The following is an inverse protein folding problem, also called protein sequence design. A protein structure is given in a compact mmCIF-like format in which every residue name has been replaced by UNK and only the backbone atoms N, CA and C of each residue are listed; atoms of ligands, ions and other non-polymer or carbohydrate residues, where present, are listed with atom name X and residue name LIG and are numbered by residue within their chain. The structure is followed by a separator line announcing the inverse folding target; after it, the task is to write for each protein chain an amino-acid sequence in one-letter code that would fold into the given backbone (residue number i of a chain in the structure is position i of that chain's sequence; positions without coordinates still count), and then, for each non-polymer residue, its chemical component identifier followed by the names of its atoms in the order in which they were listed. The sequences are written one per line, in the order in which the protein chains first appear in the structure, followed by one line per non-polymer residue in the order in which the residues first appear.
data_IF_723237224629
#
_entry.id   IF_723237224629
#
_cell.length_a   1.000
_cell.length_b   1.000
_cell.length_c   1.000
_cell.angle_alpha   90.00
_cell.angle_beta   90.00
_cell.angle_gamma   90.00
#
_symmetry.space_group_name_H-M   'P 1'
#
loop_
_entity.id
_entity.type
_entity.pdbx_description
1 polymer ?
#
# COMPACT_ATOMS: atom_id res chain seq x y z
N UNK A 1 -10.78 38.96 -14.37
CA UNK A 1 -11.73 38.16 -14.53
C UNK A 1 -11.22 36.93 -15.33
N UNK A 2 -10.94 35.99 -15.07
CA UNK A 2 -11.24 34.51 -14.16
C UNK A 2 -9.87 34.02 -13.55
N UNK A 3 -10.42 33.46 -12.51
CA UNK A 3 -9.58 32.97 -11.20
C UNK A 3 -8.43 31.66 -11.56
N UNK A 4 -7.44 31.20 -11.49
CA UNK A 4 -6.81 29.76 -11.48
C UNK A 4 -7.48 29.59 -10.51
N UNK A 5 -7.98 28.45 -11.16
CA UNK A 5 -8.71 27.25 -10.26
C UNK A 5 -7.70 26.37 -9.23
N UNK A 6 -7.66 26.73 -7.95
CA UNK A 6 -6.86 25.72 -7.17
C UNK A 6 -6.91 24.41 -7.10
N UNK A 7 -6.41 23.50 -7.78
CA UNK A 7 -6.69 21.74 -7.74
C UNK A 7 -6.29 21.58 -6.03
N UNK A 8 -6.88 21.54 -5.66
CA UNK A 8 -7.73 21.02 -3.89
C UNK A 8 -7.09 19.55 -4.12
N UNK A 9 -5.59 19.44 -3.23
CA UNK A 9 -4.87 18.24 -2.95
C UNK A 9 -6.32 17.24 -2.42
N UNK A 10 -6.33 16.12 -2.56
CA UNK A 10 -7.10 14.91 -1.84
C UNK A 10 -6.29 15.12 -0.53
N UNK A 11 -7.61 15.36 0.62
CA UNK A 11 -6.97 15.70 2.07
C UNK A 11 -6.94 14.39 2.42
N UNK A 12 -6.01 13.99 2.42
CA UNK A 12 -5.79 12.34 3.33
C UNK A 12 -6.46 12.33 4.65
N UNK A 13 -7.15 11.03 4.90
CA UNK A 13 -8.01 11.16 6.74
C UNK A 13 -7.65 12.18 7.34
N UNK A 14 -8.97 12.76 8.24
CA UNK A 14 -8.84 13.22 9.31
C UNK A 14 -7.63 12.31 10.51
N UNK A 15 -6.56 12.88 11.26
CA UNK A 15 -6.12 12.16 12.42
C UNK A 15 -7.41 11.88 13.03
N UNK A 16 -8.17 10.66 13.33
CA UNK A 16 -8.62 10.06 14.33
C UNK A 16 -7.81 8.25 15.14
N UNK A 17 -6.87 8.87 15.13
CA UNK A 17 -6.22 7.69 16.68
C UNK A 17 -6.49 8.67 17.77
N UNK A 18 -7.58 8.94 18.10
CA UNK A 18 -7.88 9.11 19.48
C UNK A 18 -6.77 8.18 20.47
N UNK A 19 -5.85 8.49 21.25
CA UNK A 19 -5.15 7.69 22.25
C UNK A 19 -4.15 6.46 22.46
N UNK A 20 -3.71 6.49 20.66
CA UNK A 20 -2.34 5.19 20.74
C UNK A 20 -0.96 6.70 20.92
N UNK A 21 -0.41 7.00 22.13
CA UNK A 21 0.35 7.32 22.48
C UNK A 21 1.67 6.88 21.99
N UNK A 22 2.22 7.98 21.21
CA UNK A 22 3.82 7.69 20.09
C UNK A 22 3.72 6.37 19.98
N UNK A 23 4.50 5.93 18.91
CA UNK A 23 5.24 4.49 18.09
C UNK A 23 5.93 3.74 19.64
N UNK A 24 5.20 2.70 19.61
CA UNK A 24 5.95 1.43 20.57
C UNK A 24 7.23 1.90 20.58
N UNK A 25 8.14 2.52 21.73
CA UNK A 25 8.99 3.09 21.99
C UNK A 25 10.03 1.44 21.90
N UNK A 26 10.35 0.25 21.70
CA UNK A 26 10.53 -0.80 21.57
C UNK A 26 9.83 -1.90 20.40
N UNK A 27 9.92 -1.30 19.12
CA UNK A 27 9.54 -2.14 17.60
C UNK A 27 10.44 -3.41 17.65
N UNK A 28 9.54 -4.73 17.92
CA UNK A 28 9.64 -5.74 17.50
C UNK A 28 10.42 -5.92 16.17
N UNK A 29 11.15 -5.76 15.78
CA UNK A 29 11.27 -5.75 13.84
C UNK A 29 11.61 -7.11 13.41
N UNK A 30 10.76 -7.37 12.88
CA UNK A 30 11.30 -8.67 11.72
C UNK A 30 11.76 -7.64 10.47
N UNK A 31 13.70 -8.37 10.10
CA UNK A 31 14.16 -7.89 9.26
C UNK A 31 13.75 -8.85 8.07
N UNK A 32 13.85 -7.87 7.31
CA UNK A 32 13.27 -8.61 6.01
C UNK A 32 14.71 -8.34 5.00
N UNK A 33 14.66 -9.12 3.94
CA UNK A 33 15.74 -8.97 2.63
C UNK A 33 15.32 -8.31 2.10
N UNK A 34 17.17 -7.52 2.15
CA UNK A 34 17.47 -6.06 1.35
C UNK A 34 17.79 -6.71 -0.55
N UNK A 35 17.04 -7.11 -1.18
CA UNK A 35 17.73 -7.51 -2.37
C UNK A 35 16.31 -6.74 -3.54
N UNK A 36 16.05 -5.18 -3.01
CA UNK A 36 14.66 -4.73 -4.17
C UNK A 36 13.49 -5.26 -3.92
N UNK A 37 12.96 -6.36 -3.62
CA UNK A 37 12.00 -6.91 -3.41
C UNK A 37 11.21 -6.85 -1.68
N UNK A 38 12.21 -6.03 -1.13
CA UNK A 38 11.62 -5.99 0.26
C UNK A 38 10.24 -5.90 0.65
N UNK A 39 9.54 -4.65 -0.28
CA UNK A 39 7.93 -4.40 -0.12
C UNK A 39 7.19 -5.50 -0.22
N UNK A 40 7.53 -6.57 -1.00
CA UNK A 40 6.80 -7.67 -1.27
C UNK A 40 6.92 -9.13 -0.29
N UNK A 41 8.15 -9.06 -0.06
CA UNK A 41 8.80 -10.03 0.64
C UNK A 41 8.00 -9.61 2.06
N UNK A 42 7.68 -8.07 2.88
CA UNK A 42 7.19 -8.09 4.20
C UNK A 42 5.72 -8.56 3.64
N UNK A 43 4.90 -7.88 2.86
CA UNK A 43 3.75 -8.75 2.86
C UNK A 43 3.73 -10.18 2.59
N UNK A 44 4.84 -11.07 1.94
CA UNK A 44 4.72 -12.06 2.30
C UNK A 44 4.57 -12.70 3.56
N UNK A 45 5.96 -12.01 4.18
CA UNK A 45 5.79 -12.59 5.61
C UNK A 45 4.41 -12.13 6.65
N UNK A 46 3.65 -10.97 6.23
CA UNK A 46 2.92 -10.68 7.06
C UNK A 46 1.46 -11.55 6.89
N UNK A 47 1.48 -11.94 5.39
CA UNK A 47 0.65 -12.84 5.21
C UNK A 47 0.90 -14.60 5.16
N UNK A 48 1.70 -14.99 5.45
CA UNK A 48 2.16 -16.16 5.21
C UNK A 48 3.55 -16.98 6.55
N UNK A 49 3.87 -15.77 7.12
CA UNK A 49 5.18 -15.87 8.32
C UNK A 49 6.06 -16.39 7.27
N UNK A 50 6.45 -16.05 6.45
CA UNK A 50 7.24 -16.60 5.36
C UNK A 50 7.88 -15.90 4.29
N UNK A 51 8.61 -14.49 4.17
CA UNK A 51 9.08 -14.68 2.67
C UNK A 51 9.42 -14.88 1.35
N UNK A 52 9.35 -16.71 1.24
CA UNK A 52 9.39 -17.09 0.11
C UNK A 52 7.94 -17.15 -0.62
N UNK A 53 7.33 -16.25 -0.89
CA UNK A 53 6.10 -16.33 -1.81
C UNK A 53 6.01 -14.83 -1.97
N UNK A 54 7.01 -13.88 -1.43
CA UNK A 54 7.22 -12.81 -2.27
C UNK A 54 6.29 -12.26 -4.08
N UNK A 55 7.25 -13.53 -4.79
CA UNK A 55 6.85 -13.77 -6.54
C UNK A 55 5.35 -13.40 -6.57
N UNK A 56 4.48 -14.48 -5.52
CA UNK A 56 3.19 -14.71 -5.69
C UNK A 56 2.33 -13.50 -5.52
N UNK A 57 2.91 -12.96 -4.34
CA UNK A 57 2.06 -11.72 -4.07
C UNK A 57 2.47 -10.27 -4.99
N UNK A 58 3.46 -10.24 -5.52
CA UNK A 58 3.45 -9.58 -6.03
C UNK A 58 2.60 -9.40 -7.81
N UNK A 59 2.68 -11.05 -8.65
CA UNK A 59 1.51 -11.55 -9.14
C UNK A 59 0.33 -11.03 -8.83
N UNK A 60 -0.16 -10.87 -7.46
CA UNK A 60 -1.35 -11.12 -7.26
C UNK A 60 -1.57 -9.59 -7.38
N UNK A 61 -0.82 -8.39 -6.66
CA UNK A 61 -0.84 -7.38 -6.96
C UNK A 61 -1.08 -6.17 -8.54
N UNK A 62 -0.49 -6.78 -9.39
CA UNK A 62 0.09 -6.72 -10.37
C UNK A 62 -1.01 -6.97 -11.14
N UNK A 63 -1.53 -8.14 -11.10
CA UNK A 63 -3.03 -8.36 -11.45
C UNK A 63 -4.37 -8.10 -11.38
N UNK A 64 -4.28 -7.69 -9.45
CA UNK A 64 -5.13 -6.88 -9.21
C UNK A 64 -5.36 -5.26 -9.90
N UNK A 65 -4.68 -4.33 -10.38
CA UNK A 65 -4.58 -3.48 -10.54
C UNK A 65 -4.61 -3.72 -12.25
N UNK A 66 -4.03 -4.26 -13.10
CA UNK A 66 -4.62 -4.83 -14.16
C UNK A 66 -6.13 -4.85 -14.49
N UNK A 67 -6.99 -5.70 -13.41
CA UNK A 67 -8.35 -5.78 -13.74
C UNK A 67 -9.23 -4.47 -13.60
N UNK A 68 -8.49 -3.52 -12.84
CA UNK A 68 -9.12 -1.86 -13.32
C UNK A 68 -8.23 -0.92 -13.88
N UNK A 69 -7.70 -1.18 -14.89
CA UNK A 69 -6.95 -0.16 -15.66
C UNK A 69 -6.59 1.13 -15.47
N UNK A 70 -7.55 1.75 -16.09
CA UNK A 70 -7.99 2.99 -16.01
C UNK A 70 -8.14 3.24 -14.49
N UNK A 71 -8.41 2.98 -13.67
CA UNK A 71 -8.27 3.53 -11.98
C UNK A 71 -6.88 3.66 -11.29
N UNK A 72 -5.92 2.39 -11.93
CA UNK A 72 -4.91 1.72 -11.55
C UNK A 72 -3.89 3.22 -12.04
N UNK A 73 -4.02 2.99 -13.48
CA UNK A 73 -3.12 4.37 -14.30
C UNK A 73 -3.18 5.68 -13.81
N UNK A 74 -4.56 6.12 -13.39
CA UNK A 74 -4.59 7.47 -12.80
C UNK A 74 -3.87 7.16 -11.11
N UNK A 75 -4.14 6.33 -9.99
CA UNK A 75 -3.42 6.51 -9.26
C UNK A 75 -2.08 6.58 -9.07
N UNK A 76 -1.51 5.93 -10.26
CA UNK A 76 -0.05 5.90 -10.62
C UNK A 76 0.44 7.02 -11.30
N UNK A 77 -0.48 7.83 -11.91
CA UNK A 77 -0.16 8.69 -12.76
C UNK A 77 0.42 8.18 -13.73
N UNK A 78 0.14 7.56 -14.48
CA UNK A 78 1.06 6.94 -15.58
C UNK A 78 -0.41 7.25 -16.55
N UNK A 79 -0.08 6.63 -18.22
CA UNK A 79 -1.14 7.02 -18.78
C UNK A 79 -1.13 5.61 -19.61
N UNK A 80 -0.57 4.59 -19.37
CA UNK A 80 -1.03 3.04 -19.33
C UNK A 80 -0.33 2.39 -18.17
N UNK A 81 -1.15 1.42 -17.60
CA UNK A 81 -0.95 0.98 -16.23
C UNK A 81 -0.27 -0.47 -16.91
N UNK A 82 -0.84 -1.41 -17.77
CA UNK A 82 -0.23 -2.44 -18.86
C UNK A 82 1.20 -2.17 -18.87
N UNK A 83 1.57 -0.96 -19.27
CA UNK A 83 2.92 -0.80 -19.59
C UNK A 83 3.61 -0.41 -18.23
N UNK A 84 3.30 0.70 -17.39
CA UNK A 84 3.65 0.79 -16.18
C UNK A 84 4.19 -0.58 -15.50
N UNK A 85 3.47 -1.39 -15.49
CA UNK A 85 3.53 -3.05 -14.89
C UNK A 85 4.31 -3.78 -15.58
N UNK A 86 4.70 -3.92 -17.34
CA UNK A 86 5.87 -4.61 -18.19
C UNK A 86 6.85 -4.29 -17.89
N UNK A 87 7.10 -3.29 -17.99
CA UNK A 87 8.46 -2.15 -17.56
C UNK A 87 9.53 -3.06 -16.62
N UNK A 88 8.38 -3.28 -15.55
CA UNK A 88 9.56 -3.75 -14.61
C UNK A 88 8.88 -4.29 -13.42
N UNK A 89 7.63 -4.72 -13.06
CA UNK A 89 6.86 -4.15 -11.40
C UNK A 89 6.35 -5.70 -11.16
N UNK A 90 6.08 -6.41 -12.44
CA UNK A 90 5.69 -7.95 -12.13
C UNK A 90 6.91 -8.69 -12.39
N UNK A 91 8.04 -8.31 -12.32
CA UNK A 91 8.97 -8.96 -12.35
C UNK A 91 10.15 -9.16 -10.71
N UNK A 92 10.35 -10.13 -10.14
CA UNK A 92 11.32 -9.32 -9.03
C UNK A 92 12.91 -8.60 -9.55
N UNK A 93 13.53 -7.84 -9.14
CA UNK A 93 14.96 -7.23 -9.48
C UNK A 93 14.98 -6.35 -8.33
N UNK A 94 16.30 -6.08 -9.10
CA UNK A 94 17.01 -5.32 -7.64
C UNK A 94 17.14 -3.65 -8.41
N UNK A 95 16.63 -3.49 -9.57
CA UNK A 95 16.63 -1.58 -10.07
C UNK A 95 15.22 -1.26 -9.48
N UNK A 96 15.60 0.29 -9.34
CA UNK A 96 13.92 0.58 -8.81
C UNK A 96 12.83 0.66 -9.18
N UNK A 97 12.43 0.04 -10.91
CA UNK A 97 11.53 -0.16 -11.75
C UNK A 97 10.65 -1.42 -10.95
N UNK A 98 11.51 -2.32 -10.15
CA UNK A 98 10.80 -3.28 -9.55
C UNK A 98 10.32 -3.35 -7.89
N UNK A 99 10.75 -1.69 -7.48
CA UNK A 99 10.39 -1.40 -6.12
C UNK A 99 8.99 -1.02 -5.76
N UNK A 100 8.73 -1.76 -5.20
CA UNK A 100 7.02 -1.49 -4.50
C UNK A 100 7.42 -0.01 -4.11
N UNK A 101 5.87 1.17 -4.35
CA UNK A 101 5.39 2.36 -4.55
C UNK A 101 4.13 2.19 -3.32
N UNK A 102 4.21 3.53 -3.28
CA UNK A 102 2.84 4.16 -2.76
C UNK A 102 1.35 3.82 -3.16
N UNK A 103 1.57 3.06 -4.70
CA UNK A 103 0.49 2.91 -5.57
C UNK A 103 0.72 1.10 -5.52
N UNK A 104 1.43 0.35 -5.26
CA UNK A 104 1.53 -1.11 -4.39
C UNK A 104 0.73 -1.10 -3.43
N UNK A 105 1.06 -0.15 -2.59
CA UNK A 105 0.92 -0.52 -1.28
C UNK A 105 -0.58 -0.37 -1.28
N UNK A 106 -0.91 0.38 -1.78
CA UNK A 106 -2.52 1.04 -2.19
C UNK A 106 -2.93 0.04 -2.82
N UNK A 107 -2.75 -0.73 -3.80
CA UNK A 107 -3.18 -1.86 -4.17
C UNK A 107 -3.42 -3.21 -3.22
N UNK A 108 -2.46 -3.40 -2.64
CA UNK A 108 -2.17 -4.62 -1.82
C UNK A 108 -3.23 -4.49 -0.45
N UNK A 109 -3.23 -2.97 -0.23
CA UNK A 109 -4.35 -2.92 0.58
C UNK A 109 -5.62 -2.93 0.42
N UNK A 110 -6.33 -2.67 -1.01
CA UNK A 110 -7.42 -2.99 -1.87
C UNK A 110 -7.64 -3.84 -1.73
N UNK A 111 -6.82 -5.19 -2.76
CA UNK A 111 -6.71 -6.74 -2.53
C UNK A 111 -7.14 -7.20 -1.20
N UNK A 112 -6.51 -6.87 -0.25
CA UNK A 112 -6.38 -8.38 0.63
C UNK A 112 -7.90 -7.05 1.75
N UNK A 113 -8.48 -6.01 1.69
CA UNK A 113 -8.54 -5.50 1.86
C UNK A 113 -8.67 -4.94 3.91
N UNK A 114 -7.45 -4.44 3.86
CA UNK A 114 -6.75 -4.88 4.81
C UNK A 114 -6.29 -2.90 5.08
N UNK A 115 -5.73 -2.31 5.94
CA UNK A 115 -5.04 -1.10 6.14
C UNK A 115 -3.18 -1.36 6.22
N UNK A 116 -2.93 -0.25 5.81
CA UNK A 116 -1.32 -0.81 5.81
C UNK A 116 -0.69 1.10 6.12
N UNK A 117 -0.32 0.67 7.38
CA UNK A 117 0.72 1.82 8.53
C UNK A 117 2.10 1.50 8.11
N UNK A 118 2.57 2.50 7.51
CA UNK A 118 3.77 3.05 7.52
C UNK A 118 4.80 4.01 8.34
N UNK A 119 5.33 3.06 9.24
CA UNK A 119 6.55 4.12 10.25
C UNK A 119 7.41 4.68 8.90
N UNK A 120 7.90 6.22 9.82
CA UNK A 120 9.47 5.86 9.48
C UNK A 120 10.13 6.87 10.45
N UNK A 121 11.37 7.59 9.99
CA UNK A 121 11.95 8.78 11.01
C UNK A 121 11.43 10.05 10.77
N UNK A 122 10.70 9.94 9.98
CA UNK A 122 10.42 11.55 9.92
C UNK A 122 8.86 12.07 9.88
N UNK A 123 8.06 11.21 9.84
CA UNK A 123 6.59 11.23 9.66
C UNK A 123 6.15 9.81 9.22
N UNK A 124 5.02 9.56 10.26
CA UNK A 124 4.25 8.12 10.10
C UNK A 124 3.01 8.68 8.58
N UNK A 125 2.77 7.53 8.17
CA UNK A 125 2.02 7.71 7.20
C UNK A 125 0.52 6.04 6.87
N UNK A 126 -0.45 6.36 7.15
CA UNK A 126 -0.88 5.66 6.76
C UNK A 126 -2.16 5.50 5.46
N UNK A 127 -2.01 3.90 4.77
CA UNK A 127 -2.78 4.24 3.76
C UNK A 127 -3.79 2.81 4.32
N UNK A 128 -4.72 3.17 3.50
CA UNK A 128 -6.31 2.75 3.30
C UNK A 128 -6.98 2.93 2.47
N UNK A 129 -7.88 2.13 2.04
CA UNK A 129 -9.27 2.43 0.69
C UNK A 129 -9.52 3.40 1.32
N UNK A 130 -9.70 4.63 0.67
CA UNK A 130 -11.02 5.60 1.42
C UNK A 130 -12.38 5.10 0.08
N UNK A 131 -13.68 4.46 0.77
CA UNK A 131 -15.14 4.32 0.13
C UNK A 131 -15.68 5.75 -0.05
N UNK A 132 -14.51 6.22 -1.41
CA UNK A 132 -15.21 7.63 -1.25
C UNK A 132 -15.27 8.00 -2.81
N UNK A 133 -16.01 7.02 -3.74
CA UNK A 133 -16.76 7.66 -4.62
C UNK A 133 -16.06 7.49 -6.22
N UNK A 134 -15.65 6.78 -6.53
CA UNK A 134 -15.73 5.95 -8.04
C UNK A 134 -16.92 5.21 -8.37
N UNK A 135 -17.66 6.10 -9.46
CA UNK A 135 -18.56 5.42 -10.24
C UNK A 135 -19.58 4.61 -9.82
N UNK A 136 -20.51 4.05 -10.49
CA UNK A 136 -21.67 3.37 -10.48
C UNK A 136 -21.36 2.28 -9.56
N UNK A 137 -21.76 1.94 -8.45
CA UNK A 137 -21.72 1.09 -7.30
C UNK A 137 -21.87 -0.31 -8.12
N UNK A 138 -20.63 -1.46 -8.53
CA UNK A 138 -21.20 -3.24 -8.20
C UNK A 138 -22.71 -2.74 -7.64
N UNK A 139 -23.31 -3.54 -7.65
CA UNK A 139 -24.42 -3.86 -6.81
C UNK A 139 -24.10 -5.49 -5.81
N UNK A 140 -22.96 -5.31 -5.53
CA UNK A 140 -22.53 -5.86 -4.51
C UNK A 140 -22.37 -5.20 -3.58
N UNK A 141 -23.45 -5.49 -2.74
CA UNK A 141 -23.59 -4.48 -1.03
C UNK A 141 -22.06 -5.39 -0.04
N UNK A 142 -21.23 -4.87 -0.31
CA UNK A 142 -20.00 -4.67 0.74
C UNK A 142 -20.46 -3.45 1.89
N UNK A 143 -21.09 -3.79 3.36
CA UNK A 143 -21.19 -3.11 4.45
C UNK A 143 -19.76 -2.10 4.43
N UNK A 144 -19.61 -1.05 4.49
CA UNK A 144 -19.06 -0.13 5.59
C UNK A 144 -18.67 -0.98 6.20
N UNK A 145 -17.27 -1.23 6.24
CA UNK A 145 -17.10 -1.82 7.64
C UNK A 145 -16.10 -0.94 8.91
N UNK A 146 -16.33 -0.98 9.83
CA UNK A 146 -15.61 -0.13 11.12
C UNK A 146 -14.03 -0.63 10.54
N UNK A 147 -13.41 0.66 10.74
CA UNK A 147 -12.20 0.66 10.66
C UNK A 147 -10.93 -0.55 11.40
N UNK A 148 -11.94 -0.57 12.76
CA UNK A 148 -11.42 -1.23 13.75
C UNK A 148 -11.92 -3.00 13.51
N UNK A 149 -12.44 -3.21 12.14
CA UNK A 149 -12.86 -4.73 12.12
C UNK A 149 -11.63 -5.14 10.87
N UNK A 150 -10.55 -4.19 10.19
CA UNK A 150 -10.23 -4.11 9.21
C UNK A 150 -8.38 -4.85 9.73
N UNK A 151 -7.74 -6.13 9.25
CA UNK A 151 -6.62 -6.22 9.35
C UNK A 151 -5.78 -4.96 9.63
N UNK A 152 -4.59 -4.80 10.31
CA UNK A 152 -3.83 -3.88 9.92
C UNK A 152 -2.22 -4.19 9.94
N UNK A 153 -1.74 -4.17 9.17
CA UNK A 153 -0.26 -4.38 8.49
C UNK A 153 0.90 -3.49 9.60
N UNK A 154 1.39 -3.13 9.50
CA UNK A 154 2.47 -2.30 10.70
C UNK A 154 4.00 -2.30 9.49
N UNK A 155 4.17 -1.62 8.48
CA UNK A 155 5.38 -1.46 8.22
C UNK A 155 6.85 -0.41 8.59
N UNK A 156 7.83 -0.40 8.20
CA UNK A 156 8.68 0.28 8.98
C UNK A 156 8.94 0.45 7.50
N UNK A 157 9.67 1.88 7.43
CA UNK A 157 10.26 2.40 5.94
C UNK A 157 11.53 3.34 6.37
N UNK A 158 12.88 2.61 6.46
CA UNK A 158 13.96 3.19 6.41
C UNK A 158 14.57 3.35 5.28
N UNK A 159 15.37 4.40 4.84
CA UNK A 159 16.07 4.65 3.94
C UNK A 159 16.23 3.92 2.82
N UNK A 160 14.63 3.81 1.86
CA UNK A 160 14.67 2.74 1.11
C UNK A 160 14.18 1.11 1.17
N UNK A 161 14.33 0.71 2.48
CA UNK A 161 14.17 -0.70 2.74
C UNK A 161 12.58 -0.90 3.92
N UNK A 162 12.25 -2.10 3.91
CA UNK A 162 10.72 -2.62 4.30
C UNK A 162 11.13 -2.76 5.53
N UNK A 163 10.53 -3.23 6.42
CA UNK A 163 10.74 -3.98 7.78
C UNK A 163 9.38 -4.29 8.09
N UNK A 164 9.17 -5.47 8.91
CA UNK A 164 8.11 -5.89 9.42
C UNK A 164 8.21 -5.17 10.70
N UNK A 165 7.01 -4.34 11.15
CA UNK A 165 6.87 -4.39 12.51
C UNK A 165 5.77 -5.29 13.50
N UNK A 166 6.17 -6.17 14.40
CA UNK A 166 5.76 -6.77 14.89
C UNK A 166 4.84 -6.54 16.30
N UNK A 167 3.72 -6.81 16.60
CA UNK A 167 2.51 -6.28 17.34
C UNK A 167 3.32 -7.56 18.43
N UNK A 168 3.52 -6.39 19.63
CA UNK A 168 4.15 -7.20 21.05
C UNK A 168 3.05 -8.02 21.21
#
# INVERSE_FOLDING_TARGET
MLQVHSITRPRFGTPRLSNRKQPPLQKNIKRIVGDGNCFFRAFSYCLCGSEENHVAVRRAICNHMERNPVTWASIAGVDSITEYLDRGMRNPGTDQRHWGTDTEILAFADLFDCMVYIYNDHDDVLYQKQYEGYGPRPTVDRPCRDIGDLTTILLYHAQYHFEVVMDP
#
